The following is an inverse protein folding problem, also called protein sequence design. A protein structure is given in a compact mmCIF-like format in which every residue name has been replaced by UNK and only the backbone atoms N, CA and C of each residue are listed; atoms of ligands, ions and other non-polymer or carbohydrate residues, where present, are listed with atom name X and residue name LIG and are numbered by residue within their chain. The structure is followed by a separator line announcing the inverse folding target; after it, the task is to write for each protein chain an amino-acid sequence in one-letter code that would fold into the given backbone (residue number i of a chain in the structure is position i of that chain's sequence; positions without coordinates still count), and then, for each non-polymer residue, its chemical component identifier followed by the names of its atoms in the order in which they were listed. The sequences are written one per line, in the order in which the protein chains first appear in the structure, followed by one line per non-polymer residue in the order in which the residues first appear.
data_IF_330162851116
#
_entry.id   IF_330162851116
#
_cell.length_a   1.000
_cell.length_b   1.000
_cell.length_c   1.000
_cell.angle_alpha   90.00
_cell.angle_beta   90.00
_cell.angle_gamma   90.00
#
_symmetry.space_group_name_H-M   'P 1'
#
loop_
_entity.id
_entity.type
_entity.pdbx_description
1 polymer ?
#
# COMPACT_ATOMS: atom_id res chain seq x y z
N UNK A 1 -8.63 -22.77 -4.84
CA UNK A 1 -8.77 -21.44 -4.45
C UNK A 1 -9.01 -22.59 -2.65
N UNK A 2 -8.76 -22.37 -1.74
CA UNK A 2 -9.22 -21.96 -0.25
C UNK A 2 -9.23 -20.58 0.20
N UNK A 3 -10.13 -19.88 -0.10
CA UNK A 3 -10.43 -18.71 0.55
C UNK A 3 -10.96 -19.52 1.99
N UNK A 4 -9.91 -18.97 2.84
CA UNK A 4 -10.43 -18.98 4.35
C UNK A 4 -11.16 -17.83 3.91
N UNK A 5 -12.41 -17.86 4.21
CA UNK A 5 -13.54 -16.54 4.27
C UNK A 5 -13.39 -15.49 4.79
N UNK A 6 -12.95 -14.60 4.03
CA UNK A 6 -13.09 -13.30 4.11
C UNK A 6 -14.15 -12.93 5.40
N UNK A 7 -13.96 -12.31 6.52
CA UNK A 7 -14.94 -12.13 7.73
C UNK A 7 -15.51 -13.43 8.20
N UNK A 8 -14.64 -14.24 9.40
CA UNK A 8 -15.50 -14.81 10.20
C UNK A 8 -15.12 -13.79 11.66
N UNK A 9 -16.54 -13.48 11.94
CA UNK A 9 -16.87 -12.75 12.94
C UNK A 9 -16.14 -13.07 14.11
N UNK A 10 -14.60 -12.44 14.57
CA UNK A 10 -14.60 -11.76 16.09
C UNK A 10 -15.93 -10.45 16.50
N UNK A 11 -16.87 -10.75 17.05
CA UNK A 11 -17.49 -9.65 17.08
C UNK A 11 -16.85 -8.37 17.77
N UNK A 12 -15.84 -7.39 17.00
CA UNK A 12 -15.59 -6.43 16.79
C UNK A 12 -15.53 -5.80 15.37
N UNK A 13 -16.80 -5.11 14.97
CA UNK A 13 -17.11 -4.66 14.16
C UNK A 13 -15.83 -3.27 13.54
N UNK A 14 -14.90 -3.22 13.90
CA UNK A 14 -13.86 -2.41 13.60
C UNK A 14 -12.33 -2.90 13.57
N UNK A 15 -12.17 -4.11 13.18
CA UNK A 15 -10.79 -4.63 13.05
C UNK A 15 -9.84 -3.30 12.21
N UNK A 16 -9.00 -2.86 13.07
CA UNK A 16 -7.99 -1.92 12.37
C UNK A 16 -7.21 -2.38 11.39
N UNK A 17 -6.60 -3.41 11.49
CA UNK A 17 -5.83 -4.55 10.70
C UNK A 17 -6.40 -5.72 9.88
N UNK A 18 -6.33 -5.70 8.53
CA UNK A 18 -7.16 -6.74 7.91
C UNK A 18 -5.97 -7.88 7.98
N UNK A 19 -6.36 -9.03 7.80
CA UNK A 19 -4.72 -10.31 7.37
C UNK A 19 -5.05 -10.99 6.68
N UNK A 20 -4.69 -11.03 5.23
CA UNK A 20 -5.19 -11.68 4.54
C UNK A 20 -4.17 -12.86 4.14
N UNK A 21 -4.28 -14.66 4.39
CA UNK A 21 -2.88 -15.35 3.35
C UNK A 21 -3.83 -15.92 2.13
N UNK A 22 -2.93 -15.63 1.36
CA UNK A 22 -3.08 -16.48 0.21
C UNK A 22 -2.11 -16.70 -0.93
N UNK A 23 -2.15 -17.24 -2.05
CA UNK A 23 -0.82 -17.71 -3.06
C UNK A 23 -0.85 -17.01 -3.94
N UNK A 24 0.18 -16.76 -4.33
CA UNK A 24 0.71 -15.53 -5.75
C UNK A 24 1.40 -16.34 -6.45
N UNK A 25 0.10 -16.08 -7.99
CA UNK A 25 0.35 -16.82 -8.71
C UNK A 25 1.84 -17.00 -9.50
N UNK A 26 2.13 -18.38 -10.51
CA UNK A 26 3.42 -18.50 -10.98
C UNK A 26 3.82 -17.22 -12.06
N UNK A 27 2.26 -16.91 -12.63
CA UNK A 27 2.37 -16.00 -13.76
C UNK A 27 1.36 -14.67 -13.47
N UNK A 28 1.77 -13.81 -14.21
CA UNK A 28 0.65 -12.62 -14.02
C UNK A 28 -0.30 -12.41 -15.27
N UNK A 29 -1.31 -12.91 -15.02
CA UNK A 29 -2.70 -13.20 -16.02
C UNK A 29 -3.59 -12.06 -15.25
N UNK A 30 -4.45 -11.29 -16.56
CA UNK A 30 -5.75 -10.72 -16.54
C UNK A 30 -6.41 -11.25 -15.17
N UNK A 31 -6.43 -12.14 -14.88
CA UNK A 31 -7.83 -12.84 -14.03
C UNK A 31 -6.96 -12.81 -12.47
N UNK A 32 -5.56 -12.96 -12.54
CA UNK A 32 -4.60 -12.41 -11.32
C UNK A 32 -5.12 -11.27 -10.86
N UNK A 33 -5.21 -10.10 -11.36
CA UNK A 33 -5.12 -8.85 -11.29
C UNK A 33 -6.06 -8.09 -10.23
N UNK A 34 -6.97 -9.30 -10.70
CA UNK A 34 -8.67 -8.83 -9.88
C UNK A 34 -8.25 -9.87 -8.54
N UNK A 35 -7.29 -10.32 -7.65
CA UNK A 35 -7.30 -10.52 -6.59
C UNK A 35 -6.58 -10.10 -5.59
N UNK A 36 -5.99 -10.27 -4.64
CA UNK A 36 -5.47 -9.93 -3.14
C UNK A 36 -4.04 -10.60 -4.11
N UNK A 37 -2.37 -9.77 -3.67
CA UNK A 37 -3.07 -8.63 -3.07
C UNK A 37 -2.77 -7.52 -4.18
N UNK A 38 -2.98 -7.85 -5.26
CA UNK A 38 -2.65 -6.83 -6.58
C UNK A 38 -3.58 -5.24 -6.12
N UNK A 39 -5.16 -6.09 -6.40
CA UNK A 39 -6.41 -4.95 -5.53
C UNK A 39 -6.10 -3.94 -4.88
N UNK A 40 -5.43 -4.35 -3.39
CA UNK A 40 -4.97 -3.90 -2.81
C UNK A 40 -3.96 -2.94 -3.04
N UNK A 41 -2.90 -3.48 -3.66
CA UNK A 41 -1.87 -2.33 -4.25
C UNK A 41 -2.39 -1.01 -4.89
N UNK A 42 -3.50 -1.81 -6.06
CA UNK A 42 -4.07 -0.94 -6.63
C UNK A 42 -5.44 0.40 -6.44
N UNK A 43 -5.52 -0.10 -5.26
CA UNK A 43 -6.23 0.76 -4.25
C UNK A 43 -6.03 1.45 -3.58
N UNK A 44 -4.61 1.82 -3.34
CA UNK A 44 -3.86 2.25 -2.37
C UNK A 44 -3.10 3.57 -3.17
N UNK A 45 -4.16 4.61 -3.29
CA UNK A 45 -3.55 5.70 -4.47
C UNK A 45 -2.44 6.74 -4.03
N UNK A 46 -2.44 7.07 -2.50
CA UNK A 46 -1.26 8.30 -2.40
C UNK A 46 -0.62 7.41 -1.48
N UNK A 47 0.55 7.15 -2.21
CA UNK A 47 2.11 6.20 -1.70
C UNK A 47 2.62 7.61 -1.14
N UNK A 48 3.47 7.33 0.08
CA UNK A 48 4.86 7.94 0.53
C UNK A 48 5.96 7.71 0.67
N UNK A 49 5.91 6.23 1.18
CA UNK A 49 7.18 5.47 1.40
C UNK A 49 6.86 3.83 1.19
N UNK A 50 7.65 3.08 -0.06
CA UNK A 50 7.82 1.45 -0.12
C UNK A 50 9.62 1.68 0.15
N UNK A 51 9.15 0.33 1.17
CA UNK A 51 9.92 -0.18 2.33
C UNK A 51 10.36 -1.66 1.46
N UNK A 52 10.90 -1.97 0.42
CA UNK A 52 11.14 -3.50 0.49
C UNK A 52 12.20 -4.10 1.32
N UNK A 53 12.10 -5.41 2.22
CA UNK A 53 13.20 -5.79 3.15
C UNK A 53 13.09 -7.29 2.56
N UNK A 54 14.12 -7.68 2.90
CA UNK A 54 14.71 -9.28 1.82
C UNK A 54 16.16 -9.58 2.67
N UNK A 55 16.47 -10.82 2.59
CA UNK A 55 17.70 -11.26 2.86
C UNK A 55 18.44 -10.60 1.98
N UNK A 56 19.97 -10.32 2.88
CA UNK A 56 21.02 -9.25 1.84
C UNK A 56 21.91 -10.49 1.14
N UNK A 57 21.91 -11.55 0.66
CA UNK A 57 22.02 -12.19 -0.55
C UNK A 57 21.89 -11.88 -1.57
N UNK A 58 20.40 -12.04 -2.21
CA UNK A 58 20.01 -11.61 -2.98
C UNK A 58 19.32 -10.48 -3.18
N UNK A 59 19.89 -9.16 -2.22
CA UNK A 59 20.11 -7.63 -2.74
C UNK A 59 20.50 -7.16 -4.30
N UNK A 60 21.85 -7.18 -4.19
CA UNK A 60 22.48 -6.40 -5.34
C UNK A 60 21.47 -7.03 -6.68
N UNK A 61 21.16 -8.63 -6.45
CA UNK A 61 20.15 -8.81 -7.61
C UNK A 61 18.93 -8.66 -8.05
N UNK A 62 18.36 -8.08 -7.29
CA UNK A 62 16.78 -7.29 -6.67
C UNK A 62 17.18 -5.86 -6.98
N UNK A 63 18.34 -5.54 -6.55
CA UNK A 63 18.67 -3.48 -7.03
C UNK A 63 19.12 -3.14 -8.44
N UNK A 64 19.63 -4.67 -9.03
CA UNK A 64 20.53 -4.31 -10.48
C UNK A 64 19.01 -4.48 -11.23
N UNK A 65 18.26 -5.25 -10.75
CA UNK A 65 16.48 -5.25 -12.12
C UNK A 65 15.73 -4.40 -12.00
N UNK A 66 15.64 -3.65 -10.54
CA UNK A 66 14.74 -2.74 -10.62
C UNK A 66 15.67 -1.43 -10.67
N UNK A 67 16.64 -1.21 -10.75
CA UNK A 67 17.66 -0.51 -11.83
C UNK A 67 17.58 -0.11 -13.25
N UNK A 68 17.26 -1.52 -13.92
CA UNK A 68 17.63 -1.52 -15.48
C UNK A 68 15.76 -1.50 -15.75
N UNK A 69 14.94 -2.32 -15.03
CA UNK A 69 13.51 -1.83 -15.45
C UNK A 69 12.76 -0.50 -15.00
N UNK A 70 13.28 -0.34 -13.76
CA UNK A 70 12.71 1.14 -12.99
C UNK A 70 12.99 2.11 -13.92
N UNK A 71 12.16 3.47 -14.43
CA UNK A 71 12.94 4.28 -14.85
C UNK A 71 12.64 5.65 -13.41
N UNK A 72 13.71 6.48 -13.23
CA UNK A 72 13.44 7.30 -12.48
C UNK A 72 11.96 8.03 -12.13
N UNK A 73 11.42 8.10 -11.04
CA UNK A 73 9.95 8.54 -10.85
C UNK A 73 10.14 10.53 -9.96
N UNK A 74 9.94 11.09 -11.16
CA UNK A 74 10.02 12.52 -10.56
C UNK A 74 8.26 12.58 -10.23
N UNK A 75 8.29 13.77 -9.26
CA UNK A 75 7.17 14.46 -8.98
C UNK A 75 7.45 15.90 -8.44
N UNK A 76 6.34 16.87 -8.34
CA UNK A 76 6.76 18.58 -8.49
C UNK A 76 6.36 18.84 -7.19
N UNK A 77 6.90 19.84 -6.61
CA UNK A 77 6.14 20.73 -5.61
C UNK A 77 5.69 21.71 -6.27
N UNK A 78 4.65 22.30 -5.91
CA UNK A 78 3.56 23.39 -6.85
C UNK A 78 2.93 24.35 -6.02
N UNK A 79 3.13 25.20 -6.14
CA UNK A 79 2.01 26.46 -5.25
C UNK A 79 0.86 27.20 -6.41
N UNK A 80 -0.10 26.54 -6.30
CA UNK A 80 -1.26 26.78 -6.97
C UNK A 80 -2.62 27.03 -6.47
N UNK A 81 -3.67 27.71 -6.68
CA UNK A 81 -4.83 27.53 -6.49
C UNK A 81 -5.85 27.15 -6.71
N UNK A 82 -6.99 26.38 -6.40
CA UNK A 82 -7.60 25.40 -7.26
C UNK A 82 -8.52 25.77 -8.29
N UNK A 83 -8.29 27.16 -8.78
CA UNK A 83 -8.61 27.92 -9.93
C UNK A 83 -7.73 27.44 -11.04
N UNK A 84 -6.61 27.23 -10.90
CA UNK A 84 -5.62 26.99 -11.67
C UNK A 84 -5.61 25.38 -12.43
N UNK A 85 -6.54 24.83 -11.90
CA UNK A 85 -6.59 23.03 -12.01
C UNK A 85 -7.69 23.53 -13.56
N UNK A 86 -8.29 24.73 -12.94
CA UNK A 86 -9.49 24.72 -14.63
C UNK A 86 -9.07 25.28 -15.46
N UNK A 87 -7.95 26.13 -15.32
CA UNK A 87 -7.22 26.93 -16.51
C UNK A 87 -7.38 25.81 -17.40
N UNK A 88 -7.69 26.34 -18.91
CA UNK A 88 -7.69 25.54 -20.09
C UNK A 88 -6.48 24.51 -20.75
N UNK A 89 -5.35 25.42 -20.61
CA UNK A 89 -3.98 24.42 -20.97
C UNK A 89 -3.76 23.14 -19.83
N UNK A 90 -3.65 23.52 -18.24
CA UNK A 90 -3.99 22.32 -17.36
C UNK A 90 -5.09 21.43 -17.68
N UNK A 91 -6.29 21.81 -17.85
CA UNK A 91 -7.28 20.79 -17.84
C UNK A 91 -7.43 19.77 -19.25
N UNK A 92 -7.21 20.57 -19.66
CA UNK A 92 -6.93 19.76 -21.04
C UNK A 92 -5.34 18.92 -20.90
N UNK A 93 -4.80 19.19 -20.70
CA UNK A 93 -3.08 18.13 -20.59
C UNK A 93 -3.51 17.37 -20.09
N UNK A 94 -3.81 17.87 -18.57
CA UNK A 94 -3.44 16.62 -17.38
C UNK A 94 -5.03 15.91 -17.18
N UNK A 95 -6.19 16.68 -17.05
CA UNK A 95 -7.32 16.29 -16.42
C UNK A 95 -7.92 15.35 -18.05
N UNK A 96 -8.36 16.00 -18.97
CA UNK A 96 -9.14 15.66 -20.07
C UNK A 96 -8.14 14.07 -21.04
N UNK A 97 -6.85 14.75 -21.34
CA UNK A 97 -5.98 13.53 -22.27
C UNK A 97 -5.31 12.64 -21.16
N UNK A 98 -4.40 13.21 -20.41
CA UNK A 98 -3.88 12.37 -19.52
C UNK A 98 -4.13 12.74 -18.14
N UNK A 99 -3.52 11.54 -17.09
CA UNK A 99 -3.83 11.64 -15.55
C UNK A 99 -3.08 12.06 -14.64
N UNK A 100 -3.55 12.77 -13.80
CA UNK A 100 -2.17 12.96 -12.88
C UNK A 100 -2.74 12.69 -10.86
N UNK A 101 -1.42 12.34 -10.31
CA UNK A 101 -1.72 12.32 -8.64
C UNK A 101 -1.59 13.95 -8.12
N UNK A 102 -2.71 14.21 -7.42
CA UNK A 102 -2.51 15.58 -6.56
C UNK A 102 -2.69 15.58 -5.26
N UNK A 103 -2.04 15.78 -4.58
CA UNK A 103 -2.16 15.96 -3.34
C UNK A 103 -2.04 17.71 -3.00
N UNK A 104 -2.58 18.45 -2.02
CA UNK A 104 -2.70 19.43 -1.01
C UNK A 104 -2.12 19.41 0.44
N UNK A 105 -1.38 20.24 0.38
CA UNK A 105 -0.17 20.19 1.92
C UNK A 105 -1.88 20.67 2.88
N UNK A 106 -1.67 20.43 4.38
CA UNK A 106 -2.59 20.30 5.22
C UNK A 106 -3.38 19.02 6.03
N UNK A 107 -3.53 19.54 7.44
CA UNK A 107 -3.94 18.08 8.29
C UNK A 107 -5.37 18.10 7.78
N UNK A 108 -5.71 16.81 7.85
CA UNK A 108 -7.26 16.59 7.09
C UNK A 108 -8.20 16.60 8.07
N UNK A 109 -7.50 16.60 9.81
CA UNK A 109 -8.68 17.01 10.58
C UNK A 109 -8.83 18.16 11.40
N UNK A 110 -8.16 19.30 10.77
CA UNK A 110 -8.16 20.71 10.89
C UNK A 110 -8.35 21.75 9.69
N UNK A 111 -7.94 21.35 8.27
CA UNK A 111 -7.57 22.33 7.29
C UNK A 111 -8.76 22.22 6.54
N UNK A 112 -8.42 22.33 5.04
CA UNK A 112 -9.53 22.21 3.87
C UNK A 112 -8.05 21.51 2.79
N UNK A 113 -8.64 20.07 2.79
CA UNK A 113 -7.76 19.56 1.74
C UNK A 113 -8.23 18.83 1.03
N UNK A 114 -7.57 18.76 0.11
CA UNK A 114 -7.69 18.60 -1.58
C UNK A 114 -6.72 17.30 -2.48
N UNK A 115 -7.44 16.64 -3.01
CA UNK A 115 -7.04 15.26 -3.71
C UNK A 115 -7.61 14.81 -5.09
N UNK A 116 -6.84 14.93 -5.91
CA UNK A 116 -7.40 14.56 -7.49
C UNK A 116 -6.41 13.18 -8.08
N UNK A 117 -7.73 12.27 -8.03
CA UNK A 117 -6.78 11.12 -9.22
C UNK A 117 -8.06 10.81 -9.75
N UNK A 118 -7.28 10.55 -11.17
CA UNK A 118 -8.36 9.71 -12.31
C UNK A 118 -9.27 10.76 -12.63
N UNK A 119 -8.98 11.62 -13.19
CA UNK A 119 -10.14 12.74 -13.61
C UNK A 119 -11.36 13.40 -11.98
N UNK A 120 -10.84 12.99 -11.17
CA UNK A 120 -11.85 12.85 -9.80
C UNK A 120 -10.96 14.03 -8.91
N UNK A 121 -11.55 15.40 -8.83
CA UNK A 121 -11.08 16.35 -7.45
C UNK A 121 -11.93 15.61 -6.54
N UNK A 122 -11.49 15.59 -4.91
CA UNK A 122 -11.74 15.69 -3.95
C UNK A 122 -11.32 17.00 -2.80
N UNK A 123 -12.46 17.53 -2.64
CA UNK A 123 -12.54 18.47 -1.70
C UNK A 123 -13.26 18.23 -0.64
N UNK A 124 -12.19 18.08 0.74
CA UNK A 124 -12.70 17.80 2.20
C UNK A 124 -12.31 19.23 3.15
N UNK A 125 -13.33 19.42 3.52
CA UNK A 125 -13.77 20.76 3.74
C UNK A 125 -14.46 21.30 5.46
N UNK A 126 -14.05 22.10 5.91
CA UNK A 126 -15.01 22.43 6.91
C UNK A 126 -16.02 23.16 6.75
N UNK A 127 -17.09 23.08 7.87
CA UNK A 127 -18.33 23.24 7.48
C UNK A 127 -18.81 24.77 7.09
N UNK A 128 -17.69 25.61 7.74
CA UNK A 128 -17.77 27.24 7.05
C UNK A 128 -17.42 27.10 5.66
N UNK A 129 -16.35 26.63 5.01
CA UNK A 129 -15.91 26.70 3.85
C UNK A 129 -16.95 25.88 2.83
N UNK A 130 -17.10 24.75 3.20
CA UNK A 130 -18.58 24.43 2.29
C UNK A 130 -19.50 24.92 2.33
N UNK A 131 -20.25 25.70 3.28
CA UNK A 131 -21.61 26.95 3.20
C UNK A 131 -21.16 27.53 2.11
N UNK A 132 -20.03 28.25 2.38
CA UNK A 132 -19.44 29.27 1.44
C UNK A 132 -19.28 28.73 -0.21
N UNK A 133 -18.76 27.93 -0.20
CA UNK A 133 -18.18 27.06 -1.62
C UNK A 133 -19.67 26.98 -2.50
N UNK A 134 -20.66 26.68 -2.02
CA UNK A 134 -21.92 26.34 -2.20
C UNK A 134 -22.03 25.41 -3.89
N UNK A 135 -21.16 24.26 -2.94
CA UNK A 135 -20.72 23.35 -4.01
C UNK A 135 -21.76 22.13 -3.36
N UNK A 136 -22.58 20.84 -4.18
CA UNK A 136 -23.01 19.71 -3.54
C UNK A 136 -21.90 18.82 -3.01
N UNK A 137 -21.99 18.66 -2.21
CA UNK A 137 -21.41 17.61 -1.47
C UNK A 137 -22.06 16.72 0.06
N UNK A 138 -21.50 15.91 0.53
CA UNK A 138 -21.89 15.20 1.62
C UNK A 138 -21.12 15.07 2.85
N UNK A 139 -21.56 14.77 3.77
CA UNK A 139 -21.26 15.03 5.30
C UNK A 139 -20.08 14.10 5.34
N UNK A 140 -18.69 13.85 5.37
CA UNK A 140 -17.85 13.01 5.64
C UNK A 140 -18.15 12.00 6.78
N UNK A 141 -17.52 11.05 6.66
CA UNK A 141 -18.01 10.21 7.19
C UNK A 141 -17.02 9.96 8.70
N UNK A 142 -16.23 11.16 8.78
CA UNK A 142 -15.47 11.27 9.98
C UNK A 142 -15.88 12.74 10.44
N UNK A 143 -15.18 13.39 11.53
CA UNK A 143 -15.10 14.68 12.18
C UNK A 143 -15.75 14.52 13.64
N UNK A 144 -15.10 13.97 14.17
CA UNK A 144 -15.00 13.56 16.12
C UNK A 144 -16.66 14.15 16.05
N UNK A 145 -17.50 14.09 17.40
CA UNK A 145 -18.65 14.38 18.18
C UNK A 145 -19.38 15.64 16.89
N UNK A 146 -18.94 16.59 16.74
CA UNK A 146 -19.62 17.29 16.15
C UNK A 146 -20.16 16.80 14.59
N UNK A 147 -19.03 16.18 14.08
CA UNK A 147 -18.82 16.18 12.14
C UNK A 147 -19.17 17.27 11.70
N UNK A 148 -18.36 17.95 11.14
CA UNK A 148 -18.51 19.33 11.21
C UNK A 148 -17.40 19.30 9.96
N UNK A 149 -17.35 18.24 8.83
CA UNK A 149 -16.94 18.07 7.65
C UNK A 149 -17.91 17.49 6.54
N UNK A 150 -17.22 18.12 5.34
CA UNK A 150 -18.00 17.64 4.17
C UNK A 150 -17.35 17.07 3.00
N UNK A 151 -17.49 16.39 2.37
CA UNK A 151 -16.49 16.24 1.14
C UNK A 151 -17.60 16.17 -0.46
N UNK A 152 -16.69 16.79 -1.20
CA UNK A 152 -17.16 16.61 -2.26
C UNK A 152 -16.62 16.31 -3.06
N UNK A 153 -17.27 15.93 -4.32
CA UNK A 153 -16.56 14.57 -5.25
C UNK A 153 -16.94 14.97 -6.41
N UNK A 154 -16.13 15.53 -7.07
CA UNK A 154 -16.20 16.35 -8.77
C UNK A 154 -15.57 15.28 -10.03
N UNK A 155 -16.59 14.62 -10.59
CA UNK A 155 -15.58 14.19 -11.76
C UNK A 155 -15.41 14.69 -12.85
N UNK A 156 -14.48 15.74 -13.23
CA UNK A 156 -14.05 16.59 -13.86
C UNK A 156 -13.94 16.36 -15.53
N UNK A 157 -14.09 14.95 -15.70
CA UNK A 157 -14.35 14.30 -16.68
C UNK A 157 -15.56 14.31 -17.71
N UNK A 158 -16.81 14.61 -16.67
CA UNK A 158 -18.10 13.94 -17.47
C UNK A 158 -18.25 15.38 -18.50
N UNK A 159 -19.35 15.17 -18.98
CA UNK A 159 -19.52 15.85 -20.42
C UNK A 159 -20.14 17.42 -19.80
N UNK A 160 -20.92 17.48 -19.08
CA UNK A 160 -21.19 18.82 -18.40
C UNK A 160 -19.81 19.75 -17.42
N UNK A 161 -18.94 18.85 -17.54
CA UNK A 161 -17.32 19.95 -16.90
C UNK A 161 -16.57 20.25 -17.92
N UNK A 162 -17.20 21.39 -18.75
CA UNK A 162 -16.95 22.16 -19.50
C UNK A 162 -17.46 23.52 -19.86
N UNK A 163 -16.53 24.68 -19.72
CA UNK A 163 -16.43 26.27 -20.13
C UNK A 163 -18.30 26.37 -20.49
N UNK A 164 -18.76 27.60 -19.96
CA UNK A 164 -19.99 27.87 -20.71
C UNK A 164 -21.43 26.59 -20.05
N UNK A 165 -21.48 25.95 -19.34
CA UNK A 165 -22.01 24.41 -19.10
C UNK A 165 -21.98 24.99 -17.33
N UNK A 166 -23.33 25.53 -16.95
CA UNK A 166 -23.70 25.92 -15.55
C UNK A 166 -23.22 25.21 -14.25
N UNK A 167 -23.15 24.11 -14.19
CA UNK A 167 -21.95 23.20 -13.25
C UNK A 167 -20.39 23.74 -13.54
N UNK A 168 -20.27 23.90 -14.18
CA UNK A 168 -18.64 23.90 -14.61
C UNK A 168 -18.29 25.37 -14.35
N UNK A 169 -19.11 26.31 -14.78
CA UNK A 169 -19.20 27.82 -14.52
C UNK A 169 -19.21 28.06 -12.54
N UNK A 170 -19.93 26.92 -12.05
CA UNK A 170 -20.45 27.22 -10.44
C UNK A 170 -19.20 26.78 -9.79
N UNK A 171 -18.58 25.79 -10.42
CA UNK A 171 -17.18 25.25 -10.07
C UNK A 171 -15.96 26.42 -10.22
N UNK A 172 -15.98 26.92 -11.24
CA UNK A 172 -14.94 28.55 -11.87
C UNK A 172 -15.61 29.73 -10.32
N UNK A 173 -16.83 29.55 -10.09
CA UNK A 173 -16.88 30.85 -9.19
C UNK A 173 -16.85 30.26 -7.67
N UNK A 174 -17.30 29.19 -7.68
CA UNK A 174 -16.65 29.03 -6.27
C UNK A 174 -15.04 29.20 -6.21
N UNK A 175 -14.23 28.58 -7.26
CA UNK A 175 -12.64 28.16 -6.86
C UNK A 175 -12.37 30.10 -6.97
N UNK A 176 -12.92 30.92 -7.73
CA UNK A 176 -12.57 32.49 -7.64
C UNK A 176 -12.91 33.19 -6.53
N UNK A 177 -14.23 32.69 -6.41
CA UNK A 177 -14.76 33.68 -5.03
C UNK A 177 -14.42 33.25 -3.46
N UNK A 178 -14.30 31.86 -3.00
CA UNK A 178 -14.70 31.09 -2.10
C UNK A 178 -12.82 30.54 -1.93
N UNK A 179 -12.63 29.83 -2.49
CA UNK A 179 -11.10 29.33 -2.74
C UNK A 179 -10.21 30.23 -3.19
N UNK A 180 -10.06 31.53 -2.74
CA UNK A 180 -8.51 32.58 -2.83
C UNK A 180 -7.47 32.12 -2.68
N UNK A 181 -7.39 31.61 -1.92
CA UNK A 181 -5.76 30.84 -1.22
C UNK A 181 -5.06 30.24 -2.24
N UNK A 182 -3.38 30.37 -2.67
CA UNK A 182 -3.18 29.23 -3.02
C UNK A 182 -2.69 28.65 -1.59
N UNK A 183 -2.24 27.10 -2.25
CA UNK A 183 -2.02 25.37 -1.75
C UNK A 183 -0.73 25.21 -2.05
N UNK A 184 0.29 25.12 -0.83
CA UNK A 184 1.23 23.88 -1.86
C UNK A 184 0.57 22.51 -1.95
N UNK A 185 1.03 21.91 -3.14
CA UNK A 185 0.87 20.94 -3.70
C UNK A 185 1.92 19.73 -4.18
N UNK A 186 1.53 18.38 -4.09
CA UNK A 186 2.39 17.30 -4.30
C UNK A 186 1.55 17.27 -6.15
N UNK A 187 2.89 16.94 -7.04
CA UNK A 187 1.54 16.69 -8.24
C UNK A 187 2.86 15.49 -9.07
N UNK A 188 2.20 14.43 -9.35
CA UNK A 188 2.52 13.94 -10.17
C UNK A 188 2.15 13.57 -11.67
N UNK A 189 2.73 13.63 -12.32
CA UNK A 189 2.43 13.12 -13.83
C UNK A 189 2.29 11.42 -13.88
N UNK A 190 1.45 10.34 -14.31
CA UNK A 190 0.83 9.41 -14.26
C UNK A 190 1.84 9.14 -15.90
N UNK A 191 1.42 10.05 -16.43
CA UNK A 191 2.27 9.45 -18.07
C UNK A 191 3.53 10.49 -18.24
N UNK A 192 4.23 10.82 -17.28
CA UNK A 192 5.88 11.26 -17.61
C UNK A 192 6.30 9.93 -18.34
N UNK A 193 7.22 10.69 -19.66
CA UNK A 193 7.65 10.04 -20.44
C UNK A 193 9.27 9.80 -19.82
N UNK A 194 9.96 8.57 -20.22
CA UNK A 194 10.68 8.31 -19.52
C UNK A 194 11.79 9.21 -19.73
N UNK A 195 12.74 9.85 -19.02
CA UNK A 195 13.30 11.29 -18.67
C UNK A 195 14.72 10.42 -19.85
N UNK A 196 14.60 11.19 -20.68
CA UNK A 196 15.71 10.61 -21.55
C UNK A 196 16.92 11.90 -21.18
N UNK A 197 18.22 11.26 -20.38
CA UNK A 197 18.72 12.22 -20.08
C UNK A 197 19.63 13.50 -20.73
N UNK A 198 19.63 13.29 -22.12
CA UNK A 198 20.02 14.35 -23.28
C UNK A 198 19.30 15.37 -23.45
N UNK A 199 17.82 15.47 -22.71
CA UNK A 199 16.63 16.57 -23.02
C UNK A 199 16.81 17.27 -21.82
N UNK A 200 17.49 18.29 -21.49
CA UNK A 200 17.67 19.48 -20.88
C UNK A 200 16.67 19.92 -21.41
N UNK A 201 15.22 19.89 -21.05
CA UNK A 201 14.25 21.01 -21.58
C UNK A 201 14.13 22.02 -20.61
N UNK A 202 14.74 23.87 -20.74
CA UNK A 202 14.78 24.49 -20.04
C UNK A 202 13.21 24.83 -19.51
N UNK A 203 13.19 25.11 -18.19
CA UNK A 203 11.94 25.46 -16.99
C UNK A 203 11.20 24.17 -16.84
N UNK A 204 11.64 23.95 -15.46
CA UNK A 204 10.43 23.10 -14.90
C UNK A 204 9.21 23.49 -14.61
N UNK A 205 8.21 23.64 -15.76
CA UNK A 205 6.94 24.06 -15.73
C UNK A 205 6.01 23.18 -16.04
N UNK A 206 5.15 22.89 -15.11
CA UNK A 206 3.95 21.77 -15.64
C UNK A 206 3.24 22.94 -16.55
N UNK A 207 2.78 21.75 -17.26
CA UNK A 207 2.44 23.10 -18.53
C UNK A 207 0.66 23.34 -17.81
N UNK A 208 0.72 24.93 -18.26
CA UNK A 208 -0.44 25.27 -18.42
C UNK A 208 -0.17 26.46 -16.46
N UNK A 209 0.77 26.11 -16.00
CA UNK A 209 1.09 26.95 -14.81
C UNK A 209 2.73 27.58 -15.43
N UNK A 210 2.10 28.99 -14.84
CA UNK A 210 2.78 30.10 -14.57
C UNK A 210 4.44 30.26 -14.36
N UNK A 211 3.87 29.46 -12.52
CA UNK A 211 5.21 29.84 -11.91
C UNK A 211 5.96 28.77 -11.41
N UNK A 212 7.37 28.83 -11.45
CA UNK A 212 8.38 27.91 -11.08
C UNK A 212 8.25 26.36 -10.45
N UNK A 213 8.32 25.54 -10.48
CA UNK A 213 8.16 24.04 -9.95
C UNK A 213 9.08 23.66 -9.24
N UNK A 214 9.53 23.00 -8.15
CA UNK A 214 10.79 22.24 -7.55
C UNK A 214 10.26 20.75 -7.89
N UNK A 215 11.31 20.77 -9.19
CA UNK A 215 10.75 18.71 -9.34
C UNK A 215 11.87 17.74 -8.29
N UNK A 216 11.29 16.94 -7.57
CA UNK A 216 11.86 15.94 -7.01
C UNK A 216 12.46 14.53 -7.41
N UNK A 217 13.35 14.31 -8.06
CA UNK A 217 13.31 12.56 -8.42
C UNK A 217 13.64 11.73 -6.96
N UNK A 218 12.83 10.71 -7.37
CA UNK A 218 13.32 10.02 -5.89
C UNK A 218 13.56 8.60 -6.78
N UNK A 219 15.05 8.76 -5.25
CA UNK A 219 16.24 8.03 -5.67
C UNK A 219 16.12 7.10 -4.66
N UNK A 220 16.21 5.22 -4.68
CA UNK A 220 16.16 4.51 -3.38
C UNK A 220 17.13 4.56 -2.87
N UNK A 221 17.11 4.41 -1.24
CA UNK A 221 17.83 4.44 0.12
C UNK A 221 18.50 2.85 -0.03
N UNK A 222 19.18 2.66 0.32
CA UNK A 222 19.90 0.99 1.10
C UNK A 222 20.42 1.26 2.25
N UNK A 223 19.62 0.37 3.28
CA UNK A 223 19.69 0.19 4.78
C UNK A 223 20.28 -1.49 4.87
N UNK A 224 21.70 -1.77 5.14
CA UNK A 224 22.22 -2.78 5.38
C UNK A 224 22.88 -2.63 6.93
N UNK A 225 22.24 -3.23 8.14
CA UNK A 225 22.95 -3.47 9.08
C UNK A 225 24.08 -4.09 8.81
N UNK A 226 24.74 -3.63 10.02
CA UNK A 226 26.69 -4.29 10.03
C UNK A 226 26.29 -5.53 10.66
N UNK A 227 25.64 -6.08 11.50
CA UNK A 227 25.34 -7.13 12.09
C UNK A 227 24.21 -8.08 12.03
N UNK A 228 24.68 -9.47 11.73
CA UNK A 228 23.31 -10.23 11.47
C UNK A 228 22.10 -9.94 12.42
N UNK A 229 20.91 -10.36 12.65
CA UNK A 229 19.60 -9.80 13.25
C UNK A 229 18.99 -11.08 13.17
N UNK A 230 18.43 -11.30 14.71
CA UNK A 230 17.56 -12.60 15.25
C UNK A 230 16.51 -12.42 13.64
N UNK A 231 16.38 -13.55 13.21
CA UNK A 231 14.88 -13.94 12.32
C UNK A 231 13.76 -14.59 13.38
N UNK A 232 12.68 -14.19 12.31
CA UNK A 232 11.31 -15.03 12.92
C UNK A 232 11.57 -16.44 11.78
N UNK A 233 10.62 -17.04 12.49
CA UNK A 233 9.99 -18.18 11.93
C UNK A 233 8.83 -17.75 11.45
N UNK A 234 8.96 -18.39 9.91
CA UNK A 234 6.99 -18.31 9.36
C UNK A 234 6.85 -19.41 9.36
N UNK A 235 6.61 -20.85 10.19
CA UNK A 235 6.26 -21.93 9.80
C UNK A 235 5.29 -21.63 11.30
N UNK A 236 3.65 -21.82 11.09
CA UNK A 236 2.84 -21.84 11.72
C UNK A 236 1.24 -22.54 10.93
N UNK A 237 0.83 -23.14 12.24
CA UNK A 237 -0.42 -23.85 11.91
C UNK A 237 -1.40 -22.85 11.33
N UNK A 238 -1.99 -23.46 10.03
CA UNK A 238 -3.23 -22.02 8.90
C UNK A 238 -4.02 -22.70 9.96
N UNK A 239 -4.94 -21.61 9.57
CA UNK A 239 -6.70 -22.29 9.87
C UNK A 239 -7.35 -22.54 8.85
N UNK A 240 -7.98 -23.84 9.16
CA UNK A 240 -8.87 -24.02 7.56
C UNK A 240 -10.38 -23.83 8.60
N UNK A 241 -11.49 -23.63 7.33
CA UNK A 241 -12.70 -23.59 7.74
C UNK A 241 -13.19 -24.26 8.52
N UNK A 242 -12.81 -25.41 9.21
CA UNK A 242 -13.30 -26.30 10.29
C UNK A 242 -12.36 -26.15 11.53
N UNK A 243 -11.32 -25.13 11.59
CA UNK A 243 -10.67 -24.89 12.57
C UNK A 243 -11.27 -24.52 13.46
N UNK A 244 -11.33 -24.57 15.56
CA UNK A 244 -11.84 -23.74 16.50
C UNK A 244 -11.06 -22.16 16.57
N UNK A 245 -12.63 -21.58 16.85
CA UNK A 245 -11.63 -20.22 17.44
C UNK A 245 -10.58 -20.14 17.66
N UNK A 246 -10.40 -20.98 19.02
CA UNK A 246 -8.67 -20.86 19.50
C UNK A 246 -7.68 -20.91 18.63
N UNK A 247 -7.60 -22.16 17.72
CA UNK A 247 -6.71 -22.16 16.30
C UNK A 247 -6.61 -20.68 15.63
N UNK A 248 -7.56 -20.27 15.58
CA UNK A 248 -7.75 -19.03 14.87
C UNK A 248 -7.13 -17.52 15.31
N UNK A 249 -7.53 -17.24 16.93
CA UNK A 249 -6.89 -16.49 17.76
C UNK A 249 -5.27 -16.91 17.79
N UNK A 250 -4.88 -17.78 17.91
CA UNK A 250 -3.43 -18.51 17.98
C UNK A 250 -2.87 -17.86 17.09
N UNK A 251 -3.11 -18.64 15.55
CA UNK A 251 -3.13 -17.51 14.18
C UNK A 251 -2.99 -16.17 14.13
N UNK A 252 -3.91 -15.68 14.37
CA UNK A 252 -3.61 -13.87 14.51
C UNK A 252 -2.99 -13.22 15.70
N UNK A 253 -2.64 -14.16 16.44
CA UNK A 253 -1.85 -13.69 17.80
C UNK A 253 -0.20 -13.91 16.67
N UNK A 254 0.41 -15.19 16.59
CA UNK A 254 1.45 -15.02 15.29
C UNK A 254 1.72 -13.95 13.90
N UNK A 255 0.36 -13.79 13.49
CA UNK A 255 0.55 -12.80 12.32
C UNK A 255 0.61 -11.83 12.81
N UNK A 256 0.03 -11.22 14.11
CA UNK A 256 0.05 -10.07 14.95
C UNK A 256 1.92 -9.80 15.30
N UNK A 257 2.79 -10.52 16.02
CA UNK A 257 3.55 -10.80 16.45
C UNK A 257 4.94 -10.65 15.02
N UNK A 258 4.30 -11.37 14.34
CA UNK A 258 5.12 -11.36 12.59
C UNK A 258 5.41 -9.93 12.11
N UNK A 259 3.90 -9.44 11.89
CA UNK A 259 3.88 -7.85 11.21
C UNK A 259 4.43 -7.30 12.16
N UNK A 260 4.97 -7.41 13.67
CA UNK A 260 5.41 -6.31 14.27
C UNK A 260 7.24 -6.56 14.39
N UNK A 261 7.25 -7.95 14.30
CA UNK A 261 8.79 -8.45 14.02
C UNK A 261 9.16 -7.65 12.26
N UNK A 262 8.25 -7.25 11.26
CA UNK A 262 8.76 -7.00 9.83
C UNK A 262 8.76 -5.59 10.07
N UNK A 263 8.39 -4.90 11.17
CA UNK A 263 8.45 -3.37 11.42
C UNK A 263 9.66 -3.35 12.04
N UNK A 264 9.97 -3.97 13.16
CA UNK A 264 10.95 -4.01 13.59
C UNK A 264 12.77 -3.82 12.99
N UNK A 265 12.38 -4.78 12.18
CA UNK A 265 13.40 -5.00 11.24
C UNK A 265 13.59 -4.17 10.11
N UNK A 266 12.05 -3.42 9.80
CA UNK A 266 12.66 -2.30 9.04
C UNK A 266 13.25 -0.80 9.60
N UNK A 267 13.47 -0.84 10.87
CA UNK A 267 13.67 -0.01 11.53
C UNK A 267 15.56 -0.25 12.22
N UNK A 268 15.42 -1.57 12.00
CA UNK A 268 16.93 -2.14 12.47
C UNK A 268 17.12 -2.48 13.75
N UNK A 269 15.97 -2.44 14.61
CA UNK A 269 15.42 -2.19 15.90
C UNK A 269 16.78 -2.83 16.72
N UNK A 270 17.29 -2.67 17.76
CA UNK A 270 18.27 -3.01 18.36
C UNK A 270 18.13 -4.15 19.62
N UNK A 271 16.51 -4.74 19.74
CA UNK A 271 15.87 -5.76 19.78
C UNK A 271 16.13 -7.41 19.10
N UNK A 272 16.47 -6.82 17.44
CA UNK A 272 16.75 -7.14 16.71
C UNK A 272 18.18 -8.31 16.68
N UNK A 273 19.28 -7.13 17.15
CA UNK A 273 20.28 -7.00 17.26
C UNK A 273 21.02 -8.75 17.79
N UNK A 274 21.76 -9.62 17.23
CA UNK A 274 22.17 -10.81 17.90
C UNK A 274 22.70 -10.65 19.57
N UNK A 275 23.68 -9.50 19.63
CA UNK A 275 24.34 -9.37 20.90
C UNK A 275 23.64 -8.37 21.74
N UNK A 276 22.43 -8.01 21.45
CA UNK A 276 20.88 -8.16 22.09
C UNK A 276 20.93 -8.47 23.64
N UNK A 277 21.20 -7.81 24.83
CA UNK A 277 20.68 -8.61 26.07
C UNK A 277 20.15 -7.31 27.00
N UNK A 278 19.25 -7.21 26.56
CA UNK A 278 18.63 -6.28 27.47
C UNK A 278 18.24 -7.18 28.88
N UNK A 279 17.51 -6.10 29.81
CA UNK A 279 17.48 -6.78 30.71
C UNK A 279 15.57 -7.42 30.73
N UNK A 280 15.25 -8.82 30.58
CA UNK A 280 13.74 -9.26 31.13
C UNK A 280 12.81 -8.25 31.45
N UNK A 281 13.05 -7.16 32.26
CA UNK A 281 12.24 -6.76 33.24
C UNK A 281 11.86 -5.41 32.45
N UNK A 282 12.56 -4.89 31.72
CA UNK A 282 12.63 -3.95 30.46
C UNK A 282 11.70 -3.99 29.12
N UNK A 283 12.38 -5.10 28.80
CA UNK A 283 11.72 -5.81 27.26
C UNK A 283 12.03 -7.51 27.38
N UNK A 284 10.67 -8.23 27.41
CA UNK A 284 10.90 -9.40 26.90
C UNK A 284 10.36 -9.61 25.53
N UNK A 285 10.86 -8.71 24.52
CA UNK A 285 10.40 -8.98 22.67
C UNK A 285 11.74 -9.77 22.63
N UNK A 286 11.04 -10.88 21.61
CA UNK A 286 11.76 -11.70 20.77
C UNK A 286 10.88 -12.24 19.60
N UNK A 287 11.69 -12.26 18.32
CA UNK A 287 10.94 -12.97 17.12
C UNK A 287 10.04 -14.01 17.25
N UNK A 288 8.97 -14.37 16.86
CA UNK A 288 8.37 -15.29 16.48
C UNK A 288 9.01 -16.58 16.29
N UNK A 289 8.66 -17.95 17.07
CA UNK A 289 9.73 -19.17 16.72
C UNK A 289 8.47 -20.20 16.21
N UNK A 290 8.74 -21.11 15.91
CA UNK A 290 8.32 -22.67 15.46
C UNK A 290 7.24 -22.80 16.68
N UNK A 291 6.14 -23.40 16.17
CA UNK A 291 5.55 -23.83 17.39
C UNK A 291 5.88 -25.73 17.75
N UNK A 292 6.44 -26.15 16.83
CA UNK A 292 7.05 -27.42 16.58
C UNK A 292 7.78 -27.77 17.48
N UNK A 293 8.99 -26.46 17.83
CA UNK A 293 10.00 -26.95 19.12
C UNK A 293 8.99 -26.55 20.52
N UNK A 294 9.15 -27.53 20.98
CA UNK A 294 8.73 -27.51 22.20
C UNK A 294 9.33 -27.50 23.35
N UNK A 295 9.22 -26.69 23.69
CA UNK A 295 10.15 -25.75 25.22
C UNK A 295 10.30 -26.98 26.03
N UNK A 296 11.21 -27.94 26.14
CA UNK A 296 12.22 -28.64 26.98
C UNK A 296 13.00 -28.20 27.21
N UNK A 297 13.32 -27.03 26.84
CA UNK A 297 15.14 -26.04 27.50
C UNK A 297 14.61 -24.82 27.63
N UNK A 298 14.27 -24.01 28.78
CA UNK A 298 13.99 -22.94 29.76
C UNK A 298 14.97 -21.51 29.55
N UNK A 299 16.10 -21.96 28.71
CA UNK A 299 16.75 -21.10 28.76
C UNK A 299 17.80 -20.52 27.49
N UNK A 300 17.60 -21.23 26.44
CA UNK A 300 18.44 -20.59 25.01
C UNK A 300 17.05 -20.74 23.93
N UNK A 301 16.31 -19.54 23.76
CA UNK A 301 15.94 -20.14 22.69
C UNK A 301 17.15 -19.35 21.72
N UNK A 302 17.36 -20.23 20.33
CA UNK A 302 18.25 -19.72 19.59
C UNK A 302 17.27 -19.47 18.16
N UNK A 303 16.98 -18.54 18.02
CA UNK A 303 16.87 -17.41 16.86
C UNK A 303 17.43 -17.69 15.56
N UNK A 304 16.91 -18.50 14.41
CA UNK A 304 17.74 -18.39 13.28
C UNK A 304 18.31 -16.71 13.11
N UNK A 305 19.47 -16.52 12.24
CA UNK A 305 20.16 -15.49 12.19
C UNK A 305 20.34 -15.17 10.95
N UNK A 306 20.21 -14.30 10.49
CA UNK A 306 20.37 -13.80 9.24
C UNK A 306 21.35 -11.71 8.97
N UNK A 307 21.50 -11.86 7.20
CA UNK A 307 21.75 -10.49 6.89
C UNK A 307 20.47 -10.09 6.11
N UNK A 308 20.17 -9.06 6.47
CA UNK A 308 18.61 -8.25 5.66
C UNK A 308 19.19 -6.54 5.24
N UNK A 309 18.43 -6.36 4.22
CA UNK A 309 18.66 -5.07 3.72
C UNK A 309 17.37 -4.61 3.12
N UNK A 310 17.01 -3.63 3.11
CA UNK A 310 15.80 -2.71 3.27
C UNK A 310 16.32 -1.51 1.94
N UNK A 311 15.37 -1.66 0.93
CA UNK A 311 15.39 -0.58 -0.40
C UNK A 311 14.00 0.07 0.02
N UNK A 312 14.11 1.05 -0.02
CA UNK A 312 13.14 2.26 0.75
C UNK A 312 13.27 3.42 -0.40
N UNK A 313 11.93 3.62 -1.18
CA UNK A 313 11.55 4.58 -2.21
C UNK A 313 10.81 5.63 -0.99
N UNK A 314 11.03 6.60 -1.15
CA UNK A 314 10.38 8.18 -0.53
C UNK A 314 9.95 9.43 -1.29
N UNK A 315 8.95 9.86 -0.98
CA UNK A 315 8.53 10.49 -2.42
C UNK A 315 6.63 10.91 -2.22
N UNK A 316 6.29 10.98 -3.54
CA UNK A 316 4.66 11.18 -3.74
C UNK A 316 4.68 10.01 -5.11
N UNK A 317 4.26 8.87 -4.64
CA UNK A 317 4.60 7.44 -5.26
C UNK A 317 3.39 7.21 -5.75
N UNK A 318 3.02 7.03 -7.28
CA UNK A 318 1.91 6.29 -7.92
C UNK A 318 1.76 4.87 -7.45
N UNK A 319 0.18 4.41 -7.31
CA UNK A 319 0.18 2.89 -7.37
C UNK A 319 0.60 2.20 -8.34
N UNK A 320 1.09 2.77 -9.34
CA UNK A 320 1.38 2.01 -10.89
C UNK A 320 2.72 2.02 -10.56
N UNK A 321 3.56 2.34 -9.96
CA UNK A 321 4.92 2.71 -10.02
C UNK A 321 5.09 1.51 -8.44
N UNK A 322 4.24 0.89 -7.36
CA UNK A 322 4.59 0.47 -6.45
C UNK A 322 4.39 -1.59 -7.37
N UNK A 323 3.24 -1.03 -8.05
CA UNK A 323 2.91 -2.39 -9.10
C UNK A 323 3.90 -2.87 -9.42
N UNK A 324 4.66 -1.85 -10.15
CA UNK A 324 5.93 -2.51 -11.03
C UNK A 324 7.42 -2.66 -10.11
N UNK A 325 7.59 -2.40 -9.06
CA UNK A 325 8.40 -2.85 -8.11
C UNK A 325 7.57 -4.18 -7.59
N UNK A 326 6.65 -4.82 -7.54
CA UNK A 326 6.06 -5.77 -6.72
C UNK A 326 6.32 -6.47 -7.92
N UNK A 327 6.04 -6.17 -9.06
CA UNK A 327 6.37 -7.33 -10.01
C UNK A 327 7.39 -7.76 -10.46
N UNK A 328 8.14 -7.20 -10.66
CA UNK A 328 9.81 -7.07 -10.99
C UNK A 328 10.40 -8.19 -9.55
N UNK A 329 9.98 -7.56 -8.07
CA UNK A 329 10.39 -7.67 -6.93
C UNK A 329 9.56 -9.73 -6.88
N UNK A 330 8.69 -10.14 -7.58
CA UNK A 330 8.01 -11.14 -7.84
C UNK A 330 8.52 -11.82 -8.75
N UNK A 331 8.92 -11.69 -9.55
CA UNK A 331 10.00 -12.49 -10.53
C UNK A 331 11.09 -12.28 -10.39
N UNK A 332 11.89 -11.92 -10.05
CA UNK A 332 13.52 -12.01 -9.67
C UNK A 332 13.91 -13.24 -8.48
N UNK A 333 12.91 -12.62 -7.20
CA UNK A 333 13.18 -13.42 -6.10
C UNK A 333 12.79 -14.65 -6.15
N UNK A 334 14.10 -15.84 -6.55
CA UNK A 334 13.38 -17.24 -6.30
C UNK A 334 12.49 -17.19 -5.20
N UNK A 335 11.89 -18.66 -5.12
CA UNK A 335 10.83 -19.41 -4.97
C UNK A 335 11.24 -19.38 -3.51
N UNK A 336 12.48 -19.77 -3.27
CA UNK A 336 12.98 -20.38 -1.84
C UNK A 336 13.62 -19.50 -0.69
N UNK A 337 13.28 -18.36 -1.38
CA UNK A 337 13.41 -17.15 -0.20
C UNK A 337 12.62 -16.01 -0.36
N UNK A 338 12.66 -15.26 1.26
CA UNK A 338 11.45 -14.37 1.07
C UNK A 338 11.46 -12.78 1.34
N UNK A 339 10.29 -12.47 1.06
CA UNK A 339 10.89 -10.59 0.91
C UNK A 339 9.50 -10.50 1.64
N UNK A 340 9.26 -9.24 1.85
CA UNK A 340 8.26 -8.30 2.19
C UNK A 340 8.26 -6.73 1.00
N UNK A 341 7.21 -6.28 1.43
CA UNK A 341 6.58 -4.94 1.03
C UNK A 341 5.90 -4.32 1.99
N UNK A 342 6.33 -3.25 2.32
CA UNK A 342 5.67 -2.56 2.78
C UNK A 342 5.42 -0.90 2.41
N UNK A 343 4.01 -0.61 2.10
CA UNK A 343 3.46 0.50 2.13
C UNK A 343 2.99 1.71 2.34
N UNK A 344 3.38 2.86 2.68
CA UNK A 344 3.22 3.60 3.77
C UNK A 344 2.42 4.89 2.94
N UNK A 345 0.80 5.21 3.41
CA UNK A 345 0.40 5.97 2.36
C UNK A 345 0.05 7.62 3.32
N UNK A 346 -0.22 8.48 2.52
CA UNK A 346 -0.07 9.91 3.50
C UNK A 346 -1.40 9.91 4.53
N UNK A 347 -0.67 10.57 5.75
CA UNK A 347 -2.02 10.52 6.81
C UNK A 347 -2.41 11.58 6.32
N UNK A 348 -2.52 12.75 5.81
CA UNK A 348 -3.12 13.77 5.22
C UNK A 348 -3.95 12.98 4.23
N UNK A 349 -3.92 12.16 2.93
CA UNK A 349 -4.40 11.76 2.14
C UNK A 349 -6.15 11.64 2.22
N UNK A 350 -6.87 12.54 1.76
CA UNK A 350 -8.35 12.21 2.28
C UNK A 350 -9.05 11.31 1.93
N UNK A 351 -8.78 10.52 1.20
CA UNK A 351 -9.34 9.61 0.14
C UNK A 351 -8.08 8.01 -0.08
N UNK A 352 -8.11 6.67 0.61
CA UNK A 352 -7.69 5.90 0.42
C UNK A 352 -8.00 4.95 -0.45
N UNK A 353 -7.82 3.54 -0.61
CA UNK A 353 -8.66 2.26 -0.48
C UNK A 353 -9.79 2.33 -1.73
N UNK A 354 -9.32 3.19 -2.90
CA UNK A 354 -10.79 2.91 -4.10
C UNK A 354 -11.58 3.82 -3.69
N UNK A 355 -11.03 4.85 -3.45
CA UNK A 355 -12.18 5.53 -3.18
C UNK A 355 -13.03 6.16 -1.58
N UNK A 356 -12.27 5.17 -0.72
CA UNK A 356 -12.67 5.32 0.78
C UNK A 356 -12.13 6.73 1.55
N UNK A 357 -12.76 7.26 2.42
CA UNK A 357 -12.75 8.13 3.26
C UNK A 357 -11.96 7.84 4.09
N UNK A 358 -10.69 8.48 4.30
CA UNK A 358 -9.96 8.06 5.33
C UNK A 358 -9.56 9.22 6.21
N UNK A 359 -9.61 8.95 7.81
CA UNK A 359 -10.30 9.65 8.80
C UNK A 359 -9.15 9.30 9.59
N UNK A 360 -8.61 10.30 10.68
CA UNK A 360 -7.19 10.52 11.68
C UNK A 360 -8.53 10.77 13.00
N UNK A 361 -9.54 11.11 12.91
CA UNK A 361 -10.06 11.19 13.99
C UNK A 361 -11.75 10.32 14.22
N UNK A 362 -11.47 9.70 15.26
CA UNK A 362 -12.48 7.86 15.37
C UNK A 362 -12.09 6.88 14.92
N UNK A 363 -11.70 6.49 16.03
CA UNK A 363 -10.75 4.81 15.87
C UNK A 363 -9.53 4.75 16.28
N UNK A 364 -9.11 5.05 16.59
CA UNK A 364 -7.65 5.10 18.01
C UNK A 364 -6.31 4.89 16.93
N UNK A 365 -6.17 4.96 15.49
CA UNK A 365 -5.18 4.80 14.94
C UNK A 365 -4.15 6.15 13.77
N UNK A 366 -4.78 7.56 14.55
CA UNK A 366 -4.15 8.54 14.18
C UNK A 366 -4.22 8.82 12.79
N UNK A 367 -4.82 8.14 11.73
CA UNK A 367 -4.92 8.36 9.84
C UNK A 367 -3.68 7.92 9.98
N UNK A 368 -3.60 6.47 10.39
CA UNK A 368 -2.63 5.79 9.62
C UNK A 368 -3.40 4.32 8.25
N UNK A 369 -2.32 4.52 7.08
CA UNK A 369 -2.91 4.08 6.37
C UNK A 369 -1.73 3.13 5.67
N UNK A 370 -1.54 2.09 5.65
CA UNK A 370 -0.39 1.36 5.13
C UNK A 370 -0.81 0.04 4.91
N UNK A 371 0.08 -0.96 4.23
CA UNK A 371 -0.08 -2.56 4.20
C UNK A 371 0.96 -3.06 3.99
N UNK A 372 1.22 -4.52 4.68
CA UNK A 372 2.54 -5.04 4.31
C UNK A 372 2.21 -6.67 3.58
N UNK A 373 2.80 -6.88 2.52
CA UNK A 373 2.81 -7.98 2.24
C UNK A 373 4.30 -8.63 2.30
N UNK A 374 4.17 -9.74 2.74
CA UNK A 374 5.32 -11.14 3.12
C UNK A 374 4.64 -12.21 2.28
N UNK A 375 5.62 -12.18 1.30
CA UNK A 375 6.07 -13.45 0.66
C UNK A 375 6.82 -14.86 1.37
N UNK A 376 6.50 -15.52 1.94
CA UNK A 376 7.13 -17.00 2.17
C UNK A 376 8.22 -17.77 1.38
N UNK A 377 9.14 -18.01 1.86
CA UNK A 377 10.18 -18.67 1.44
C UNK A 377 9.44 -20.44 0.76
N UNK A 378 9.05 -20.31 -0.22
CA UNK A 378 8.37 -22.02 -0.54
C UNK A 378 9.05 -23.11 0.17
N UNK A 379 9.32 -23.86 0.84
CA UNK A 379 9.65 -25.47 1.22
C UNK A 379 9.27 -25.63 -0.12
N UNK A 380 10.09 -27.32 -0.72
CA UNK A 380 9.70 -28.16 -1.66
C UNK A 380 8.22 -28.89 -1.16
N UNK A 381 6.92 -28.27 -1.14
CA UNK A 381 5.72 -28.74 -1.05
C UNK A 381 5.23 -29.39 -2.18
N UNK A 382 5.94 -30.11 -2.68
CA UNK A 382 5.42 -31.57 -3.37
C UNK A 382 4.42 -32.08 -3.16
N UNK A 383 3.50 -31.40 -2.86
CA UNK A 383 1.87 -31.87 -1.89
C UNK A 383 1.47 -32.78 -2.96
N UNK A 384 1.53 -33.96 -2.76
CA UNK A 384 0.79 -35.04 -3.27
C UNK A 384 -0.83 -34.80 -3.08
N UNK A 385 -1.22 -34.66 -4.23
CA UNK A 385 -3.05 -34.35 -3.67
C UNK A 385 -3.24 -35.68 -3.66
N UNK A 386 -3.51 -36.49 -2.31
CA UNK A 386 -3.91 -38.23 -2.15
C UNK A 386 -5.36 -37.74 -2.95
N UNK A 387 -5.63 -38.23 -4.33
CA UNK A 387 -6.70 -38.54 -4.79
C UNK A 387 -7.79 -39.92 -3.88
N UNK A 388 -8.64 -39.66 -3.58
CA UNK A 388 -9.69 -41.03 -2.51
C UNK A 388 -9.38 -42.05 -3.94
N UNK A 389 -9.39 -42.98 -3.19
CA UNK A 389 -9.35 -44.23 -3.75
C UNK A 389 -10.47 -44.33 -3.39
N UNK A 390 -11.41 -44.65 -4.50
CA UNK A 390 -12.89 -45.03 -4.83
C UNK A 390 -12.82 -46.04 -5.39
N UNK A 391 -12.22 -47.44 -5.88
CA UNK A 391 -12.02 -48.60 -6.74
C UNK A 391 -13.71 -48.53 -7.58
N UNK A 392 -12.92 -48.60 -8.95
CA UNK A 392 -13.45 -49.38 -9.92
C UNK A 392 -12.47 -49.63 -10.77
N UNK A 393 -12.71 -51.24 -11.92
CA UNK A 393 -11.57 -51.47 -12.31
C UNK A 393 -11.81 -50.42 -13.95
N UNK A 394 -10.53 -50.14 -14.71
CA UNK A 394 -10.47 -49.79 -16.08
C UNK A 394 -8.65 -49.53 -16.56
N UNK A 395 -8.94 -51.30 -17.22
CA UNK A 395 -7.05 -50.68 -17.55
C UNK A 395 -6.90 -49.57 -18.54
N UNK A 396 -6.49 -48.58 -18.81
CA UNK A 396 -5.60 -47.22 -19.75
C UNK A 396 -5.09 -46.13 -19.74
N UNK A 397 -3.73 -46.60 -19.88
CA UNK A 397 -3.59 -45.04 -20.45
C UNK A 397 -2.01 -44.35 -19.33
N UNK A 398 -1.07 -44.25 -19.72
CA UNK A 398 -0.44 -43.35 -18.65
C UNK A 398 -0.65 -41.77 -18.77
N UNK A 399 -0.95 -41.27 -17.91
CA UNK A 399 -1.24 -39.66 -17.71
C UNK A 399 -0.69 -39.46 -17.10
N UNK A 400 0.63 -38.26 -18.15
CA UNK A 400 0.73 -37.00 -17.82
C UNK A 400 1.00 -36.63 -16.59
N UNK A 401 1.66 -36.71 -15.18
CA UNK A 401 1.07 -35.39 -13.83
C UNK A 401 1.76 -34.23 -14.64
N UNK A 402 0.74 -33.67 -14.75
CA UNK A 402 0.74 -32.32 -14.38
C UNK A 402 1.19 -31.38 -13.18
N UNK A 403 2.62 -31.13 -13.26
CA UNK A 403 2.86 -30.86 -12.17
C UNK A 403 2.53 -29.35 -12.22
N UNK A 404 1.67 -29.33 -11.74
CA UNK A 404 0.75 -28.04 -11.30
C UNK A 404 1.73 -27.17 -10.53
N UNK A 405 2.27 -26.37 -11.31
CA UNK A 405 3.23 -25.43 -10.45
C UNK A 405 2.35 -24.50 -9.43
N UNK A 406 2.31 -25.26 -8.22
CA UNK A 406 2.44 -24.49 -7.06
C UNK A 406 2.60 -23.12 -7.14
N UNK A 407 1.68 -21.83 -6.60
CA UNK A 407 2.82 -20.44 -6.65
C UNK A 407 2.91 -20.38 -5.02
N UNK A 408 3.67 -19.43 -4.96
CA UNK A 408 4.51 -18.85 -3.40
C UNK A 408 3.48 -18.13 -2.39
N UNK A 409 3.18 -18.74 -1.47
CA UNK A 409 2.54 -18.57 -0.53
C UNK A 409 2.87 -17.19 -0.11
N UNK A 410 1.50 -16.44 0.62
CA UNK A 410 2.35 -15.02 0.93
C UNK A 410 0.83 -14.62 1.92
N UNK A 411 1.21 -13.34 3.00
CA UNK A 411 0.35 -13.02 4.15
C UNK A 411 0.42 -11.49 3.85
N UNK A 412 -0.13 -10.53 4.25
CA UNK A 412 -0.60 -9.56 3.97
C UNK A 412 -1.42 -8.89 5.41
N UNK A 413 -1.40 -7.38 5.47
CA UNK A 413 -2.07 -6.79 6.45
C UNK A 413 -2.49 -5.67 5.90
N UNK A 414 -3.60 -5.21 6.33
CA UNK A 414 -4.04 -3.81 5.86
C UNK A 414 -4.69 -3.10 6.76
N UNK A 415 -3.95 -1.94 7.14
CA UNK A 415 -3.59 -1.11 8.17
C UNK A 415 -4.68 0.19 7.09
N UNK A 416 -6.54 0.07 8.10
CA UNK A 416 -7.26 0.98 7.60
C UNK A 416 -7.47 2.08 8.19
N UNK A 417 -7.09 3.39 8.44
CA UNK A 417 -7.65 4.23 9.14
C UNK A 417 -9.20 4.83 8.45
N UNK A 418 -10.14 4.14 9.15
CA UNK A 418 -11.53 4.19 8.94
C UNK A 418 -12.67 3.01 9.34
N UNK A 419 -13.62 3.80 9.07
CA UNK A 419 -14.59 2.74 9.19
C UNK A 419 -15.34 2.09 8.04
N UNK A 420 -14.86 0.74 7.90
CA UNK A 420 -15.52 -0.11 6.90
C UNK A 420 -17.12 -0.07 6.25
N UNK A 421 -17.48 1.20 5.82
CA UNK A 421 -19.47 0.55 5.49
C UNK A 421 -19.49 -0.17 4.77
N UNK A 422 -19.36 -1.23 4.20
CA UNK A 422 -19.61 -2.15 4.07
C UNK A 422 -19.01 -3.78 4.61
N UNK A 423 -18.74 -3.10 6.31
CA UNK A 423 -18.75 -4.82 7.03
C UNK A 423 -20.21 -5.53 7.18
#
# INVERSE_FOLDING_TARGET
MAQLLNKLPHAVTDAKCYITRGTLPAAVGSETLNQRPYTTIRGHVYNQQVDLLLPDEIRELVQNQLDEQLKPLQYHRIFMGLKDILEKEFYNHYIRRGNILLLSDGRIDVDDVYCLYNGKLYLFLRKDTYEKAGLVGKQATFGGRKKERWVIELNLRETHMVHGRKAFDRLVWSFTNVFKQQNAWLFCDLHQEAIDPSTTSLEPTVKGLTLPTVIRTITPTIATPPNPMKLASFTHTTPTKNSTEYTRAVFYDWATSLHEWLALASIAADRLNITDSIDPLLSRYGPPTDDNITSTSEHHQVHAQGKMSKISWRGFIPTEYVSRIFNIVQEVVSRDQWFSITVHGFQNAPISWKGRQHSVVGGGMGGENLYTILRFAGGNDTGVVGGGDDGDDFMGDTEDVEERIVGSKYIMWEVVGGRDEFS
#
